data_IF_035730011918
#
_entry.id   IF_035730011918
#
_cell.length_a   1.000
_cell.length_b   1.000
_cell.length_c   1.000
_cell.angle_alpha   90.00
_cell.angle_beta   90.00
_cell.angle_gamma   90.00
#
_symmetry.space_group_name_H-M   'P 1'
#
loop_
_entity.id
_entity.type
_entity.pdbx_description
1 polymer ?
#
# COMPACT_ATOMS: atom_id res chain seq x y z
N UNK A 1 -49.06 -31.75 23.73
CA UNK A 1 -48.00 -31.30 22.63
C UNK A 1 -47.62 -30.03 22.50
N UNK A 2 -46.94 -29.41 22.88
CA UNK A 2 -46.56 -28.07 22.86
C UNK A 2 -45.84 -27.54 21.87
N UNK A 3 -45.93 -26.74 20.75
CA UNK A 3 -45.03 -26.65 19.65
C UNK A 3 -44.12 -25.32 20.35
N UNK A 4 -43.29 -25.31 20.63
CA UNK A 4 -42.02 -24.20 21.12
C UNK A 4 -41.47 -24.32 19.27
N UNK A 5 -42.37 -23.43 19.01
CA UNK A 5 -41.74 -22.35 17.86
C UNK A 5 -40.39 -21.45 18.23
N UNK A 6 -39.74 -21.81 17.86
CA UNK A 6 -37.89 -21.36 18.21
C UNK A 6 -38.67 -20.39 17.35
N UNK A 7 -38.76 -19.12 17.73
CA UNK A 7 -38.80 -17.97 17.01
C UNK A 7 -37.31 -16.95 16.77
N UNK A 8 -36.58 -17.75 16.18
CA UNK A 8 -35.09 -16.69 15.77
C UNK A 8 -35.16 -15.76 15.45
N UNK A 9 -35.30 -14.89 16.60
CA UNK A 9 -35.00 -13.15 16.42
C UNK A 9 -33.46 -13.04 15.34
N UNK A 10 -33.91 -12.77 13.95
CA UNK A 10 -32.70 -12.71 13.07
C UNK A 10 -32.86 -10.96 14.13
N UNK A 11 -31.46 -10.74 15.04
CA UNK A 11 -31.03 -9.17 14.76
C UNK A 11 -30.30 -8.72 13.57
N UNK A 12 -30.99 -7.82 12.51
CA UNK A 12 -31.15 -7.23 11.42
C UNK A 12 -29.62 -6.69 11.58
N UNK A 13 -28.79 -6.92 11.78
CA UNK A 13 -27.40 -5.89 11.87
C UNK A 13 -27.23 -4.95 10.46
N UNK A 14 -28.06 -3.57 11.36
CA UNK A 14 -27.85 -3.02 9.91
C UNK A 14 -26.34 -2.56 10.08
N UNK A 15 -25.51 -2.31 8.75
CA UNK A 15 -24.68 -2.23 8.16
C UNK A 15 -25.00 -0.71 8.46
N UNK A 16 -24.24 0.54 8.98
CA UNK A 16 -23.99 1.66 8.84
C UNK A 16 -23.06 2.28 7.79
N UNK A 17 -23.57 2.42 6.64
CA UNK A 17 -22.66 2.76 5.62
C UNK A 17 -22.69 4.24 5.88
N UNK A 18 -21.09 4.15 6.73
CA UNK A 18 -20.35 5.42 6.37
C UNK A 18 -20.50 6.42 5.86
N UNK A 19 -20.74 7.88 5.05
CA UNK A 19 -20.97 8.30 3.81
C UNK A 19 -19.28 8.02 3.31
N UNK A 20 -18.92 7.83 2.17
CA UNK A 20 -17.56 7.64 1.70
C UNK A 20 -16.98 9.06 1.85
N UNK A 21 -15.89 9.01 2.70
CA UNK A 21 -15.17 10.12 2.72
C UNK A 21 -14.11 10.47 1.03
N UNK A 22 -14.33 11.47 0.69
CA UNK A 22 -13.64 11.89 -0.94
C UNK A 22 -12.19 11.90 -0.55
N UNK A 23 -11.45 11.05 -0.98
CA UNK A 23 -10.06 10.80 -0.66
C UNK A 23 -9.68 11.58 -1.63
N UNK A 24 -8.59 12.73 -1.51
CA UNK A 24 -7.84 13.63 -3.00
C UNK A 24 -6.71 12.38 -3.32
N UNK A 25 -6.63 12.75 -4.66
CA UNK A 25 -5.53 12.26 -5.21
C UNK A 25 -4.14 12.64 -4.06
N UNK A 26 -3.36 11.67 -3.46
CA UNK A 26 -2.17 11.99 -2.61
C UNK A 26 -0.83 12.54 -3.98
N UNK A 27 -0.16 12.83 -3.96
CA UNK A 27 1.10 13.20 -4.85
C UNK A 27 2.23 13.35 -3.35
N UNK A 28 3.14 12.16 -3.25
CA UNK A 28 4.46 12.38 -2.38
C UNK A 28 5.01 13.82 -2.66
N UNK A 29 5.59 14.77 -1.52
CA UNK A 29 5.85 15.95 -1.42
C UNK A 29 7.31 16.02 -2.83
N UNK A 30 7.96 15.03 -2.26
CA UNK A 30 9.07 14.61 -2.81
C UNK A 30 8.63 14.59 -4.45
N UNK A 31 7.70 13.49 -5.13
CA UNK A 31 8.04 13.46 -6.45
C UNK A 31 7.15 14.82 -6.68
N UNK A 32 6.36 15.42 -6.43
CA UNK A 32 5.66 16.93 -6.77
C UNK A 32 6.80 18.06 -6.89
N UNK A 33 7.73 18.23 -5.61
CA UNK A 33 8.80 19.23 -6.30
C UNK A 33 9.30 18.54 -7.19
N UNK A 34 10.42 17.44 -7.08
CA UNK A 34 10.88 17.15 -8.45
C UNK A 34 10.36 17.17 -9.71
N UNK A 35 8.76 17.01 -10.59
CA UNK A 35 8.00 17.11 -11.22
C UNK A 35 8.26 18.47 -11.15
N UNK A 36 7.79 19.71 -10.08
CA UNK A 36 8.16 21.08 -10.45
C UNK A 36 8.95 21.65 -11.27
N UNK A 37 9.96 21.42 -10.82
CA UNK A 37 11.57 21.75 -10.58
C UNK A 37 12.45 20.81 -12.07
N UNK A 38 12.07 19.94 -12.01
CA UNK A 38 12.92 19.69 -13.29
C UNK A 38 11.63 18.37 -14.76
N UNK A 39 11.04 19.42 -15.02
CA UNK A 39 10.24 19.01 -15.92
C UNK A 39 10.63 18.79 -17.25
N UNK A 40 11.49 19.12 -17.61
CA UNK A 40 12.51 18.49 -19.10
C UNK A 40 12.84 17.05 -18.90
N UNK A 41 13.25 16.57 -17.57
CA UNK A 41 13.59 15.60 -17.08
C UNK A 41 12.85 14.47 -17.34
N UNK A 42 11.42 14.51 -17.43
CA UNK A 42 11.08 13.37 -17.94
C UNK A 42 10.55 12.87 -19.36
N UNK A 43 10.98 13.84 -20.17
CA UNK A 43 11.65 14.35 -21.45
C UNK A 43 12.31 13.34 -21.67
N UNK A 44 13.59 13.89 -20.97
CA UNK A 44 14.90 13.35 -21.25
C UNK A 44 14.91 11.81 -20.71
N UNK A 45 14.77 11.18 -19.87
CA UNK A 45 14.46 10.03 -19.24
C UNK A 45 13.57 9.13 -20.59
N UNK A 46 12.66 9.38 -20.92
CA UNK A 46 11.95 9.17 -22.28
C UNK A 46 12.22 8.96 -23.52
N UNK A 47 13.27 9.74 -23.75
CA UNK A 47 14.15 9.33 -24.97
C UNK A 47 15.38 8.63 -24.73
N UNK A 48 15.89 8.27 -23.48
CA UNK A 48 17.38 7.66 -23.49
C UNK A 48 16.38 6.30 -23.19
N UNK A 49 15.50 6.15 -22.31
CA UNK A 49 14.62 4.67 -21.71
C UNK A 49 13.78 4.39 -22.64
N UNK A 50 13.44 4.82 -23.46
CA UNK A 50 12.31 4.71 -24.27
C UNK A 50 10.80 4.66 -23.69
N UNK A 51 9.65 4.89 -24.32
CA UNK A 51 8.37 4.90 -23.81
C UNK A 51 6.66 3.44 -23.90
N UNK A 52 6.93 3.18 -23.34
CA UNK A 52 5.86 3.74 -21.67
C UNK A 52 7.82 4.00 -20.57
N UNK A 53 7.49 4.49 -19.98
CA UNK A 53 8.62 4.89 -19.04
C UNK A 53 7.69 5.15 -17.42
N UNK A 54 8.45 3.25 -16.92
CA UNK A 54 7.88 3.29 -15.21
C UNK A 54 9.10 4.15 -14.31
N UNK A 55 8.81 4.91 -13.57
CA UNK A 55 9.89 5.20 -12.86
C UNK A 55 9.55 4.82 -11.10
N UNK A 56 9.88 4.66 -10.41
CA UNK A 56 10.10 4.19 -9.45
C UNK A 56 10.34 4.64 -7.68
N UNK A 57 10.09 5.29 -6.88
CA UNK A 57 10.78 6.00 -5.57
C UNK A 57 10.60 4.97 -4.77
N UNK A 58 11.71 4.18 -4.35
CA UNK A 58 12.03 3.67 -3.24
C UNK A 58 11.61 4.08 -1.69
N UNK A 59 12.06 5.59 -1.51
CA UNK A 59 11.52 6.24 -0.58
C UNK A 59 10.07 6.10 -0.02
N UNK A 60 9.34 5.94 -0.72
CA UNK A 60 7.80 5.21 -0.97
C UNK A 60 7.41 4.43 0.43
N UNK A 61 7.99 3.66 -0.43
CA UNK A 61 7.88 1.96 0.75
C UNK A 61 8.18 2.39 2.09
N UNK A 62 9.16 2.91 2.10
CA UNK A 62 9.61 3.16 3.90
C UNK A 62 8.41 4.44 4.55
N UNK A 63 7.88 5.42 3.67
CA UNK A 63 7.09 6.19 4.37
C UNK A 63 5.93 5.66 4.86
N UNK A 64 5.44 4.66 3.64
CA UNK A 64 4.50 3.73 3.76
C UNK A 64 4.27 2.76 5.28
N UNK A 65 5.44 2.05 5.12
CA UNK A 65 5.23 1.04 6.13
C UNK A 65 5.56 1.71 7.74
N UNK A 66 6.62 3.28 7.79
CA UNK A 66 6.26 3.82 9.34
C UNK A 66 5.34 3.95 9.44
N UNK A 67 4.07 4.32 8.38
CA UNK A 67 3.21 5.23 8.58
C UNK A 67 2.20 3.66 9.04
N UNK A 68 1.80 2.51 8.97
CA UNK A 68 1.13 1.69 9.18
C UNK A 68 1.51 1.51 10.41
N UNK A 69 2.91 1.23 10.72
CA UNK A 69 3.15 0.75 12.10
C UNK A 69 2.62 1.63 12.97
N UNK A 70 3.38 2.70 13.25
CA UNK A 70 2.88 4.21 13.88
C UNK A 70 1.18 3.99 13.60
N UNK A 71 0.49 3.67 12.84
CA UNK A 71 -0.97 2.96 12.89
C UNK A 71 -1.07 1.96 14.14
N UNK A 72 -0.60 0.99 13.88
CA UNK A 72 -0.67 -0.63 14.52
C UNK A 72 -0.36 -0.71 15.86
N UNK A 73 1.42 0.15 16.25
CA UNK A 73 1.49 1.15 17.39
C UNK A 73 0.96 1.72 18.41
N UNK A 74 0.00 2.54 17.95
CA UNK A 74 -1.20 3.30 19.02
C UNK A 74 -2.26 2.70 19.45
N UNK A 75 -2.66 1.77 18.28
CA UNK A 75 -3.59 0.82 18.92
C UNK A 75 -3.26 -0.63 19.53
N UNK A 76 -2.14 -0.87 20.00
CA UNK A 76 -1.32 -1.96 20.17
C UNK A 76 -1.67 -2.76 19.81
N UNK A 77 -1.40 -2.94 18.48
CA UNK A 77 -1.72 -4.45 17.78
C UNK A 77 -0.37 -4.68 17.78
N UNK A 78 0.12 -5.79 17.77
CA UNK A 78 1.60 -6.44 17.80
C UNK A 78 1.09 -6.96 16.70
N UNK A 79 2.38 -6.07 14.93
CA UNK A 79 1.99 -6.46 13.57
C UNK A 79 3.54 -7.05 12.68
N UNK A 80 3.08 -7.96 12.37
CA UNK A 80 4.12 -8.33 11.50
C UNK A 80 4.23 -8.03 9.84
N UNK A 81 5.21 -7.10 9.20
CA UNK A 81 4.87 -6.66 8.09
C UNK A 81 5.47 -7.29 7.23
N UNK A 82 4.76 -7.55 5.89
CA UNK A 82 5.62 -8.27 4.75
C UNK A 82 5.55 -7.73 3.81
N UNK A 83 6.11 -7.46 2.60
CA UNK A 83 6.16 -6.82 1.54
C UNK A 83 5.77 -7.61 0.10
N UNK A 84 4.80 -7.70 -0.25
CA UNK A 84 4.57 -8.77 -1.21
C UNK A 84 4.92 -8.34 -2.88
N UNK A 85 6.00 -8.86 -2.44
CA UNK A 85 6.41 -8.64 -4.09
C UNK A 85 5.83 -9.58 -5.39
N UNK A 86 4.95 -10.10 -5.08
CA UNK A 86 3.94 -10.66 -6.52
C UNK A 86 3.31 -9.17 -7.33
N UNK A 87 2.73 -8.17 -6.48
CA UNK A 87 2.42 -6.55 -6.78
C UNK A 87 3.81 -6.01 -7.46
N UNK A 88 4.90 -5.89 -6.95
CA UNK A 88 5.93 -5.39 -7.80
C UNK A 88 7.13 -5.95 -7.54
N UNK A 89 7.46 -6.31 -8.90
CA UNK A 89 9.21 -7.10 -8.59
C UNK A 89 10.27 -6.38 -8.57
N UNK A 90 10.05 -4.94 -8.59
CA UNK A 90 11.35 -4.08 -8.87
C UNK A 90 12.58 -4.50 -7.54
N UNK A 91 13.56 -5.24 -7.63
CA UNK A 91 14.82 -5.45 -6.91
C UNK A 91 14.46 -4.07 -5.56
N UNK A 92 14.22 -2.91 -6.12
CA UNK A 92 14.65 -1.43 -5.54
C UNK A 92 13.90 -1.16 -4.50
N UNK A 93 12.60 -1.55 -4.33
CA UNK A 93 11.20 -1.85 -4.06
C UNK A 93 11.77 -2.68 -2.66
N UNK A 94 12.02 -3.69 -3.02
CA UNK A 94 11.98 -4.95 -2.31
C UNK A 94 13.22 -4.93 -1.03
N UNK A 95 14.29 -4.14 -1.77
CA UNK A 95 15.41 -3.46 -1.11
C UNK A 95 14.99 -2.58 0.61
N UNK A 96 14.36 -1.53 -0.64
CA UNK A 96 13.19 -0.66 0.28
C UNK A 96 12.95 -0.75 1.36
N UNK A 97 12.32 -2.13 1.23
CA UNK A 97 10.93 -2.84 1.99
C UNK A 97 11.85 -3.59 3.51
N UNK A 98 13.03 -4.32 2.73
CA UNK A 98 13.47 -4.93 3.88
C UNK A 98 14.54 -3.74 4.83
N UNK A 99 15.10 -2.78 3.82
CA UNK A 99 16.08 -1.75 4.84
C UNK A 99 14.98 -0.98 5.81
N UNK A 100 13.83 -0.83 5.66
CA UNK A 100 12.80 -0.39 6.77
C UNK A 100 12.25 -1.61 7.39
N UNK A 101 12.96 -2.49 7.40
CA UNK A 101 12.57 -3.70 8.09
C UNK A 101 11.16 -4.32 7.94
N UNK A 102 10.98 -4.75 7.33
CA UNK A 102 9.63 -5.77 6.40
C UNK A 102 10.43 -6.83 6.15
N UNK A 103 9.52 -7.63 6.73
CA UNK A 103 9.85 -9.28 6.06
C UNK A 103 9.06 -9.11 4.22
N UNK A 104 9.63 -10.54 3.17
CA UNK A 104 8.86 -10.17 2.27
C UNK A 104 7.84 -11.34 1.99
N UNK A 105 6.88 -11.40 1.60
CA UNK A 105 5.90 -11.96 1.01
C UNK A 105 6.13 -12.72 -0.60
N UNK A 106 6.51 -13.49 -0.63
CA UNK A 106 6.61 -14.35 -1.81
C UNK A 106 5.49 -15.34 -2.12
N UNK A 107 5.07 -15.52 -3.60
CA UNK A 107 4.55 -16.35 -4.04
C UNK A 107 5.03 -17.68 -5.24
N UNK A 108 6.83 -17.36 -5.42
CA UNK A 108 7.50 -18.42 -5.67
C UNK A 108 8.90 -18.71 -5.32
N UNK A 109 9.60 -19.68 -5.38
CA UNK A 109 10.94 -20.10 -5.14
C UNK A 109 12.02 -18.85 -6.19
N UNK A 110 11.11 -18.33 -6.92
CA UNK A 110 11.74 -17.65 -7.87
C UNK A 110 11.49 -15.89 -7.64
N UNK A 111 12.72 -15.04 -7.10
CA UNK A 111 12.53 -13.85 -7.28
C UNK A 111 13.01 -13.21 -8.80
N UNK A 112 12.29 -13.33 -9.65
CA UNK A 112 12.74 -13.12 -11.09
C UNK A 112 13.61 -11.16 -10.72
#
# INVERSE_FOLDING_TARGET
>A
MASLLNTYCRETTSWRLSPARELPPYVDPVIARWLETSPDTLVRLSEIYGSPLNIVWPHTVENNFNAMAAITAGFGIEAKFYYGVKVNKSQSLLQAAVTAGTGADVSSLRLC
#
